data_IF_982561505099
#
_entry.id   IF_982561505099
#
_cell.length_a   1.000
_cell.length_b   1.000
_cell.length_c   1.000
_cell.angle_alpha   90.00
_cell.angle_beta   90.00
_cell.angle_gamma   90.00
#
_symmetry.space_group_name_H-M   'P 1'
#
loop_
_entity.id
_entity.type
_entity.pdbx_description
1 polymer ?
#
# COMPACT_ATOMS: atom_id res chain seq x y z
N UNK A 1 9.52 -7.93 15.10
CA UNK A 1 8.71 -8.55 13.88
C UNK A 1 9.09 -10.16 13.94
N UNK A 2 9.99 -10.85 13.65
CA UNK A 2 10.94 -12.32 13.24
C UNK A 2 10.65 -12.84 14.56
N UNK A 3 10.53 -12.64 15.75
CA UNK A 3 9.69 -13.63 16.96
C UNK A 3 8.49 -13.45 17.22
N UNK A 4 7.90 -14.54 16.96
CA UNK A 4 6.42 -14.88 16.99
C UNK A 4 5.89 -14.09 18.04
N UNK A 5 6.53 -14.99 19.57
CA UNK A 5 5.72 -14.23 20.51
C UNK A 5 6.10 -12.73 21.27
N UNK A 6 6.84 -12.47 20.05
CA UNK A 6 7.00 -10.45 20.38
C UNK A 6 5.62 -9.90 19.12
N UNK A 7 5.57 -10.44 18.38
CA UNK A 7 4.57 -9.77 17.25
C UNK A 7 3.17 -10.38 17.19
N UNK A 8 2.32 -9.72 17.40
CA UNK A 8 0.79 -9.57 17.37
C UNK A 8 0.35 -9.62 16.13
N UNK A 9 1.09 -8.26 15.44
CA UNK A 9 0.69 -7.92 14.61
C UNK A 9 0.39 -8.73 12.94
N UNK A 10 1.03 -10.01 13.10
CA UNK A 10 1.40 -11.51 11.97
C UNK A 10 1.84 -9.88 10.55
N UNK A 11 2.79 -9.21 10.72
CA UNK A 11 2.89 -8.47 9.79
C UNK A 11 4.64 -9.21 9.16
N UNK A 12 4.84 -10.27 9.30
CA UNK A 12 5.90 -11.08 8.61
C UNK A 12 6.24 -11.26 7.44
N UNK A 13 5.45 -11.24 6.33
CA UNK A 13 5.47 -11.98 5.29
C UNK A 13 6.53 -10.74 4.42
N UNK A 14 6.74 -9.89 4.82
CA UNK A 14 8.16 -9.31 4.23
C UNK A 14 9.76 -9.71 4.19
N UNK A 15 9.75 -9.80 5.12
CA UNK A 15 10.88 -9.96 6.01
C UNK A 15 11.22 -11.76 5.69
N UNK A 16 10.09 -12.61 5.96
CA UNK A 16 10.25 -14.07 5.90
C UNK A 16 10.17 -14.29 4.23
N UNK A 17 9.85 -13.41 3.17
CA UNK A 17 9.46 -13.83 2.01
C UNK A 17 11.26 -13.35 1.28
N UNK A 18 12.04 -12.44 1.92
CA UNK A 18 13.26 -11.94 1.26
C UNK A 18 14.00 -12.11 2.10
N UNK A 19 14.17 -12.10 3.25
CA UNK A 19 15.54 -12.73 4.09
C UNK A 19 16.20 -13.89 4.18
N UNK A 20 17.40 -14.43 4.10
CA UNK A 20 17.48 -15.73 4.21
C UNK A 20 17.13 -16.06 6.06
N UNK A 21 16.98 -17.40 6.50
CA UNK A 21 16.67 -17.82 7.45
C UNK A 21 15.53 -16.88 8.50
N UNK A 22 14.77 -16.33 7.84
CA UNK A 22 13.47 -15.53 8.62
C UNK A 22 12.67 -15.87 8.65
N UNK A 23 11.93 -17.13 7.77
CA UNK A 23 10.92 -17.57 7.52
C UNK A 23 10.98 -19.05 8.69
N UNK A 24 12.49 -19.47 8.88
CA UNK A 24 12.55 -20.65 9.59
C UNK A 24 12.54 -20.45 10.86
N UNK A 25 13.50 -19.12 11.41
CA UNK A 25 13.34 -18.57 12.76
C UNK A 25 11.74 -18.02 12.92
N UNK A 26 11.04 -17.61 12.09
CA UNK A 26 9.74 -17.26 12.56
C UNK A 26 9.17 -18.39 13.03
N UNK A 27 8.52 -19.35 11.76
CA UNK A 27 8.33 -20.81 12.48
C UNK A 27 8.74 -21.02 13.78
N UNK A 28 10.29 -21.21 13.92
CA UNK A 28 10.99 -21.34 15.33
C UNK A 28 10.04 -21.07 16.49
N UNK A 29 10.01 -19.70 16.58
CA UNK A 29 9.82 -18.89 17.69
C UNK A 29 8.44 -19.35 17.75
N UNK A 30 7.53 -19.24 17.34
CA UNK A 30 5.96 -19.64 16.80
C UNK A 30 5.67 -20.86 17.72
N UNK A 31 6.85 -22.23 17.56
CA UNK A 31 6.57 -23.29 17.70
C UNK A 31 7.25 -23.43 19.55
N UNK A 32 8.28 -22.56 19.41
CA UNK A 32 8.79 -22.39 21.13
C UNK A 32 7.37 -20.97 22.20
N UNK A 33 6.25 -20.64 21.45
CA UNK A 33 5.36 -19.83 22.11
C UNK A 33 5.94 -18.91 22.66
N UNK A 34 5.53 -18.80 24.24
CA UNK A 34 5.69 -18.28 25.14
C UNK A 34 7.62 -18.04 25.97
N UNK A 35 8.15 -19.02 25.64
CA UNK A 35 9.62 -19.44 25.96
C UNK A 35 10.31 -18.42 24.72
N UNK A 36 9.96 -18.40 23.58
CA UNK A 36 10.17 -17.23 22.29
C UNK A 36 10.32 -15.86 23.26
N UNK A 37 9.66 -15.32 24.17
CA UNK A 37 9.80 -14.28 24.95
C UNK A 37 11.48 -13.69 24.95
N UNK A 38 12.10 -14.42 25.55
CA UNK A 38 13.06 -14.68 26.38
C UNK A 38 14.43 -14.54 25.02
N UNK A 39 14.65 -14.87 23.93
CA UNK A 39 15.23 -14.41 22.98
C UNK A 39 16.03 -13.50 22.15
N UNK A 40 17.38 -12.99 22.01
CA UNK A 40 17.79 -11.69 21.71
C UNK A 40 18.15 -11.43 20.35
N UNK A 41 18.76 -10.74 20.17
CA UNK A 41 19.60 -10.29 18.77
C UNK A 41 20.36 -11.60 18.29
N UNK A 42 21.08 -11.69 19.50
CA UNK A 42 22.45 -12.91 19.20
C UNK A 42 21.54 -14.21 19.00
N UNK A 43 20.55 -14.86 19.40
CA UNK A 43 20.02 -16.23 18.80
C UNK A 43 19.37 -15.64 17.89
N UNK A 44 18.90 -15.16 17.02
CA UNK A 44 18.29 -14.68 15.86
C UNK A 44 19.23 -14.98 14.60
N UNK A 45 20.58 -14.41 15.40
CA UNK A 45 22.09 -14.38 14.44
C UNK A 45 22.24 -16.26 14.73
N UNK A 46 22.99 -16.31 15.67
CA UNK A 46 22.90 -17.81 15.95
C UNK A 46 22.16 -18.94 15.15
N UNK A 47 20.80 -18.76 15.10
CA UNK A 47 19.77 -19.24 13.86
C UNK A 47 20.07 -18.82 12.45
N UNK A 48 21.45 -18.01 11.94
CA UNK A 48 21.20 -17.63 10.41
C UNK A 48 20.37 -16.58 9.83
N UNK A 49 19.75 -15.92 10.18
CA UNK A 49 18.70 -14.95 9.80
C UNK A 49 20.10 -13.79 9.54
N UNK A 50 19.69 -14.00 8.31
CA UNK A 50 20.46 -13.00 7.13
C UNK A 50 20.23 -11.38 7.61
N UNK A 51 20.30 -10.88 8.67
CA UNK A 51 20.23 -9.32 9.48
C UNK A 51 21.43 -8.96 10.16
N UNK A 52 22.64 -8.33 10.15
CA UNK A 52 23.44 -8.02 10.68
C UNK A 52 23.90 -6.58 10.65
N UNK A 53 24.47 -6.40 12.12
CA UNK A 53 24.69 -5.05 12.65
C UNK A 53 26.23 -5.15 12.59
N UNK A 54 27.47 -5.06 11.76
CA UNK A 54 28.33 -5.56 12.10
C UNK A 54 29.07 -3.86 12.74
N UNK A 55 28.53 -2.93 12.81
CA UNK A 55 29.07 -1.97 13.78
C UNK A 55 27.66 -0.62 13.90
N UNK A 56 28.24 0.18 14.40
CA UNK A 56 27.02 1.32 14.92
C UNK A 56 26.41 1.78 13.81
N UNK A 57 26.83 1.41 12.48
CA UNK A 57 26.48 2.57 11.41
C UNK A 57 25.96 1.62 10.04
N UNK A 58 26.40 0.46 10.30
CA UNK A 58 26.11 -0.76 9.48
C UNK A 58 25.22 -1.33 9.54
N UNK A 59 24.16 -1.86 8.72
CA UNK A 59 23.10 -2.55 8.81
C UNK A 59 23.04 -3.64 7.12
N UNK A 60 23.38 -4.82 7.31
CA UNK A 60 23.74 -5.90 6.35
C UNK A 60 22.32 -6.47 6.13
N UNK A 61 21.57 -6.79 5.18
CA UNK A 61 20.40 -7.64 5.00
C UNK A 61 21.20 -9.04 3.87
N UNK A 62 21.37 -9.81 4.07
CA UNK A 62 21.28 -10.71 3.17
C UNK A 62 20.01 -11.33 2.62
N UNK A 63 19.79 -11.23 1.12
CA UNK A 63 18.35 -11.71 0.75
C UNK A 63 18.42 -13.50 0.32
N UNK A 64 17.44 -13.62 0.49
CA UNK A 64 17.15 -15.15 -0.39
C UNK A 64 17.53 -15.46 -2.08
N UNK A 65 17.25 -14.14 -2.54
CA UNK A 65 17.59 -14.03 -4.12
C UNK A 65 18.22 -12.77 -4.20
N UNK A 66 18.17 -12.43 -5.76
CA UNK A 66 18.37 -11.21 -5.81
C UNK A 66 17.52 -10.24 -6.07
N UNK A 67 17.19 -9.48 -5.28
CA UNK A 67 16.30 -8.23 -5.26
C UNK A 67 17.33 -6.68 -5.31
N UNK A 68 17.61 -6.12 -6.67
CA UNK A 68 17.87 -5.15 -7.27
C UNK A 68 16.83 -3.78 -6.16
N UNK A 69 15.62 -4.01 -5.88
CA UNK A 69 14.51 -3.29 -5.34
C UNK A 69 14.70 -3.34 -4.18
N UNK A 70 15.62 -3.81 -3.33
CA UNK A 70 15.89 -4.06 -2.24
C UNK A 70 15.32 -2.43 -0.69
N UNK A 71 16.19 -1.55 -1.50
CA UNK A 71 16.03 -0.12 -0.88
C UNK A 71 14.50 0.04 -0.71
N UNK A 72 13.12 -0.26 -1.92
CA UNK A 72 11.97 -0.39 -1.51
C UNK A 72 11.20 -1.18 -0.88
N UNK A 73 11.63 -2.35 -0.83
CA UNK A 73 11.47 -3.48 0.18
C UNK A 73 11.69 -2.88 1.50
N UNK A 74 12.86 -2.33 1.74
CA UNK A 74 13.26 -1.63 3.08
C UNK A 74 12.62 -0.81 3.57
N UNK A 75 11.63 0.32 2.82
CA UNK A 75 10.88 1.15 3.00
C UNK A 75 9.50 0.98 3.86
N UNK A 76 9.16 -0.65 3.80
CA UNK A 76 7.78 -0.78 4.36
C UNK A 76 7.92 -0.97 5.76
N UNK A 77 6.97 -0.51 6.71
CA UNK A 77 6.59 -0.54 7.87
C UNK A 77 7.31 -1.64 9.20
N UNK A 78 7.09 -3.02 7.99
CA UNK A 78 7.81 -3.96 8.99
C UNK A 78 9.43 -4.08 8.58
N UNK A 79 10.13 -3.28 8.34
CA UNK A 79 11.59 -2.70 8.16
C UNK A 79 11.68 -1.86 8.82
N UNK A 80 10.96 -1.15 9.73
CA UNK A 80 10.94 0.33 10.53
C UNK A 80 11.99 -0.30 11.59
N UNK A 81 12.79 0.67 11.99
CA UNK A 81 13.81 0.49 13.35
C UNK A 81 12.60 0.82 14.61
N UNK A 82 12.75 -0.24 15.76
CA UNK A 82 12.46 -0.24 17.01
C UNK A 82 13.59 -0.33 18.01
N UNK A 83 13.21 0.99 18.67
CA UNK A 83 14.31 0.93 19.86
C UNK A 83 14.31 0.21 20.61
N UNK A 84 15.47 -0.62 21.10
CA UNK A 84 15.74 -1.66 21.45
C UNK A 84 15.45 -1.11 23.44
N UNK A 85 16.01 0.02 23.24
CA UNK A 85 15.87 0.72 24.99
C UNK A 85 14.68 1.06 25.57
N UNK A 86 13.97 1.87 24.12
CA UNK A 86 12.64 1.97 25.02
C UNK A 86 11.59 0.68 25.12
N UNK A 87 11.74 -0.38 24.23
CA UNK A 87 11.36 -1.44 24.90
C UNK A 87 11.65 -2.22 26.38
N UNK A 88 12.84 -1.92 26.50
CA UNK A 88 13.42 -2.55 27.64
C UNK A 88 13.02 -1.41 29.28
N UNK A 89 12.94 -0.09 28.67
CA UNK A 89 12.02 0.50 29.61
C UNK A 89 10.81 0.73 30.02
N UNK A 90 9.63 0.43 28.67
CA UNK A 90 8.62 0.29 28.62
C UNK A 90 8.03 -1.16 29.04
N UNK A 91 8.92 -2.07 28.67
CA UNK A 91 8.54 -3.49 28.80
C UNK A 91 7.48 -3.66 27.35
N UNK A 92 7.69 -5.02 26.71
CA UNK A 92 7.49 -5.32 25.52
C UNK A 92 5.31 -5.00 25.59
N UNK A 93 4.35 -5.25 26.54
CA UNK A 93 3.24 -4.71 26.60
C UNK A 93 2.56 -3.43 26.22
N UNK A 94 3.74 -2.68 26.93
CA UNK A 94 3.49 -1.04 26.57
C UNK A 94 4.14 -0.67 26.23
N UNK A 95 5.08 -1.23 25.45
CA UNK A 95 5.61 -0.89 23.78
C UNK A 95 4.68 -0.96 23.10
N UNK A 96 3.62 -2.63 22.65
CA UNK A 96 2.65 -2.69 21.75
C UNK A 96 1.77 -1.70 21.73
N UNK A 97 1.66 -1.10 23.16
CA UNK A 97 0.26 -0.21 23.26
C UNK A 97 0.85 1.50 23.16
N UNK A 98 1.94 1.87 22.61
CA UNK A 98 2.67 3.11 22.70
C UNK A 98 1.59 4.07 22.06
N UNK A 99 1.56 5.41 22.83
CA UNK A 99 0.44 6.21 22.14
C UNK A 99 1.33 7.48 22.15
N UNK A 100 1.10 8.86 21.39
CA UNK A 100 2.11 9.70 21.04
C UNK A 100 2.44 10.64 22.40
N UNK A 101 2.29 10.02 23.81
CA UNK A 101 2.90 10.45 25.14
C UNK A 101 4.32 9.29 25.49
N UNK A 102 4.29 8.57 24.84
CA UNK A 102 5.41 7.69 25.34
C UNK A 102 5.93 7.26 23.94
N UNK A 103 6.06 7.31 23.01
CA UNK A 103 6.39 6.67 21.67
C UNK A 103 7.53 7.71 21.25
N UNK A 104 8.83 7.17 20.94
CA UNK A 104 9.71 7.83 20.51
C UNK A 104 9.72 7.58 18.44
N UNK A 105 10.56 9.08 18.33
CA UNK A 105 10.12 9.53 16.89
C UNK A 105 11.55 9.76 16.17
N UNK A 106 11.85 9.04 15.23
CA UNK A 106 13.13 9.23 13.93
C UNK A 106 12.16 10.15 13.07
N UNK A 107 11.28 10.23 12.65
CA UNK A 107 10.28 10.83 11.10
C UNK A 107 11.02 12.64 11.36
N UNK A 108 10.44 13.21 10.67
CA UNK A 108 10.32 14.64 9.99
C UNK A 108 9.18 15.26 11.49
N UNK A 109 8.19 14.31 11.77
CA UNK A 109 7.50 15.66 12.44
C UNK A 109 7.40 14.22 13.80
N UNK A 110 6.84 14.65 14.70
CA UNK A 110 6.05 14.13 15.89
C UNK A 110 4.81 14.19 16.62
N UNK A 111 3.87 12.75 16.23
CA UNK A 111 2.55 13.18 16.83
C UNK A 111 2.53 13.86 18.33
N UNK A 112 1.51 15.00 18.18
CA UNK A 112 1.62 16.31 19.23
C UNK A 112 0.09 15.83 19.84
N UNK A 113 -0.93 15.10 19.19
CA UNK A 113 -2.21 15.01 19.65
C UNK A 113 -2.71 13.66 19.41
N UNK A 114 -3.14 12.83 19.54
CA UNK A 114 -4.09 11.66 19.22
C UNK A 114 -5.08 11.57 20.07
N UNK A 115 -6.56 11.59 19.02
CA UNK A 115 -7.71 11.22 19.74
C UNK A 115 -8.12 10.16 18.77
N UNK A 116 -8.21 9.51 19.18
CA UNK A 116 -8.68 8.08 18.39
C UNK A 116 -10.00 8.17 17.54
N UNK A 117 -9.92 7.79 16.50
CA UNK A 117 -11.81 8.01 15.48
C UNK A 117 -12.10 9.55 14.83
N UNK A 118 -11.25 11.17 15.97
CA UNK A 118 -11.28 11.81 15.34
C UNK A 118 -10.20 12.77 15.02
N UNK A 119 -9.10 12.94 15.73
CA UNK A 119 -8.50 14.21 15.34
C UNK A 119 -6.36 13.26 15.63
N UNK A 120 -6.05 13.54 14.76
CA UNK A 120 -4.31 13.52 14.48
C UNK A 120 -4.25 14.95 14.28
N UNK A 121 -2.87 15.15 15.34
CA UNK A 121 -2.40 16.72 14.93
C UNK A 121 -0.63 16.22 15.22
N UNK A 122 0.29 17.05 14.37
CA UNK A 122 1.53 16.61 13.99
C UNK A 122 2.54 17.93 14.26
N UNK A 123 3.58 17.94 14.52
CA UNK A 123 4.63 19.13 14.86
C UNK A 123 5.76 18.70 14.43
N UNK A 124 6.57 19.89 13.82
CA UNK A 124 8.09 19.44 13.40
C UNK A 124 8.95 18.91 14.56
N UNK A 125 9.52 17.39 13.86
CA UNK A 125 10.44 16.89 14.55
C UNK A 125 11.67 17.81 15.26
N UNK A 126 12.38 18.89 16.26
CA UNK A 126 13.26 19.42 16.28
C UNK A 126 14.56 18.06 16.41
N UNK A 127 14.73 17.22 16.22
CA UNK A 127 15.96 16.34 16.14
C UNK A 127 15.47 15.32 15.04
N UNK A 128 14.96 15.81 14.16
CA UNK A 128 15.11 15.23 12.96
C UNK A 128 16.37 15.63 12.23
N UNK A 129 16.71 14.44 11.82
CA UNK A 129 18.44 14.05 11.08
C UNK A 129 18.41 15.54 10.09
N UNK A 130 17.39 15.35 8.96
CA UNK A 130 17.56 15.73 7.56
C UNK A 130 16.65 17.21 7.66
N UNK A 131 16.18 17.63 8.94
CA UNK A 131 15.61 18.90 9.08
C UNK A 131 16.02 19.88 8.63
N UNK A 132 17.40 20.22 7.85
CA UNK A 132 17.96 21.29 6.97
C UNK A 132 17.38 21.48 5.79
N UNK A 133 17.51 20.64 5.09
CA UNK A 133 16.70 20.03 3.57
C UNK A 133 15.32 20.24 3.57
N UNK A 134 14.41 19.46 4.62
CA UNK A 134 13.11 18.95 4.08
C UNK A 134 11.88 20.48 4.66
N UNK A 135 11.02 20.82 3.88
CA UNK A 135 10.07 21.68 3.96
C UNK A 135 9.14 21.18 5.16
N UNK A 136 8.82 21.52 5.99
CA UNK A 136 7.70 21.22 7.42
C UNK A 136 6.81 22.11 7.38
N UNK A 137 5.61 21.63 7.34
CA UNK A 137 4.35 22.26 7.88
C UNK A 137 4.73 22.89 9.95
N UNK A 138 4.29 23.84 9.93
CA UNK A 138 4.40 24.06 11.18
C UNK A 138 3.52 23.13 12.06
N UNK A 139 2.40 22.60 11.88
CA UNK A 139 1.36 21.90 12.21
C UNK A 139 0.49 21.12 11.12
N UNK A 140 0.59 20.02 11.04
CA UNK A 140 -0.57 19.52 10.38
C UNK A 140 -1.21 18.72 10.96
N UNK A 141 -3.13 18.84 10.77
CA UNK A 141 -4.03 18.22 11.48
C UNK A 141 -4.86 17.58 10.77
N UNK A 142 -5.01 16.40 11.20
CA UNK A 142 -5.81 14.97 9.87
C UNK A 142 -6.76 14.88 11.21
N UNK A 143 -8.47 15.11 10.41
CA UNK A 143 -9.25 15.04 11.01
C UNK A 143 -10.27 13.89 10.25
N UNK A 144 -10.50 12.94 10.98
CA UNK A 144 -11.30 11.48 10.59
C UNK A 144 -13.24 12.19 11.00
N UNK A 145 -13.26 12.46 9.69
CA UNK A 145 -14.19 12.85 9.19
C UNK A 145 -15.46 11.28 8.32
N UNK A 146 -16.24 10.84 8.89
CA UNK A 146 -16.91 9.81 8.34
C UNK A 146 -18.07 10.29 7.33
N UNK A 147 -18.68 11.25 7.37
CA UNK A 147 -19.33 12.20 6.58
C UNK A 147 -18.99 12.88 5.59
N UNK A 148 -19.09 12.63 4.29
CA UNK A 148 -18.16 13.52 3.42
C UNK A 148 -19.06 14.93 3.05
N UNK A 149 -20.31 15.00 3.04
CA UNK A 149 -20.66 16.46 2.86
C UNK A 149 -20.48 17.55 4.40
N UNK A 150 -20.47 17.23 5.59
CA UNK A 150 -19.54 17.86 6.58
C UNK A 150 -18.57 17.90 6.05
N UNK A 151 -17.72 17.64 5.39
CA UNK A 151 -16.30 17.59 5.20
C UNK A 151 -16.30 18.40 3.83
N UNK A 152 -17.30 18.65 3.52
CA UNK A 152 -17.25 19.88 2.19
C UNK A 152 -17.69 20.89 2.59
N UNK A 153 -18.70 20.50 3.85
CA UNK A 153 -18.94 22.36 4.39
C UNK A 153 -17.37 22.73 5.51
N UNK A 154 -16.68 22.09 5.95
CA UNK A 154 -15.75 22.44 6.92
C UNK A 154 -14.79 22.91 5.98
N UNK A 155 -14.58 22.38 4.44
CA UNK A 155 -13.49 23.25 3.74
C UNK A 155 -14.44 24.33 3.30
N UNK A 156 -15.41 24.46 2.63
CA UNK A 156 -16.18 25.51 2.30
C UNK A 156 -16.09 26.72 3.79
N UNK A 157 -16.01 26.33 4.53
CA UNK A 157 -15.91 27.23 5.65
C UNK A 157 -14.30 27.58 5.95
N UNK A 158 -13.50 27.00 5.36
CA UNK A 158 -12.09 27.21 5.55
C UNK A 158 -11.61 26.69 7.03
N UNK A 159 -12.45 25.66 6.94
CA UNK A 159 -11.98 24.72 8.29
C UNK A 159 -10.81 23.66 7.97
N UNK A 160 -10.84 23.71 7.04
CA UNK A 160 -9.97 22.25 5.83
C UNK A 160 -9.36 22.96 4.94
N UNK A 161 -7.98 22.65 4.44
CA UNK A 161 -7.33 22.80 3.13
C UNK A 161 -7.11 22.05 2.23
N UNK A 162 -7.73 20.84 2.28
CA UNK A 162 -7.89 19.37 1.76
C UNK A 162 -8.89 18.73 2.17
N UNK A 163 -9.38 17.89 1.19
CA UNK A 163 -10.19 16.58 1.45
C UNK A 163 -10.49 15.76 0.15
N UNK A 164 -10.48 14.66 0.70
CA UNK A 164 -10.87 13.50 -0.25
C UNK A 164 -12.61 13.73 -0.70
N UNK A 165 -13.38 13.77 -2.01
CA UNK A 165 -14.18 14.20 -2.52
C UNK A 165 -14.88 12.55 -3.26
N UNK A 166 -16.23 12.50 -2.72
CA UNK A 166 -16.77 11.53 -3.08
C UNK A 166 -17.56 11.56 -4.35
N UNK A 167 -18.44 10.68 -5.04
CA UNK A 167 -19.04 11.06 -6.54
C UNK A 167 -19.77 12.12 -6.34
N UNK A 168 -20.85 12.29 -5.27
CA UNK A 168 -21.65 13.20 -5.58
C UNK A 168 -21.25 14.39 -5.28
N UNK A 169 -20.01 14.96 -4.68
CA UNK A 169 -19.46 16.13 -4.66
C UNK A 169 -18.90 16.35 -5.73
N UNK A 170 -18.02 15.48 -5.78
CA UNK A 170 -17.41 15.76 -7.14
C UNK A 170 -18.67 15.67 -8.79
N UNK A 171 -19.66 15.46 -8.70
CA UNK A 171 -21.00 15.44 -9.52
C UNK A 171 -21.77 16.76 -9.28
N UNK A 172 -21.57 17.43 -8.13
CA UNK A 172 -22.24 18.91 -7.78
C UNK A 172 -21.50 19.78 -8.13
N UNK A 173 -19.87 19.31 -8.27
CA UNK A 173 -19.24 20.81 -8.76
C UNK A 173 -19.19 20.31 -9.97
N UNK A 174 -19.24 19.29 -10.99
CA UNK A 174 -18.27 19.47 -12.20
C UNK A 174 -19.70 19.72 -12.53
N UNK A 175 -21.10 19.42 -12.53
CA UNK A 175 -22.23 19.86 -13.37
C UNK A 175 -22.79 21.04 -13.44
N UNK A 176 -21.76 22.34 -12.79
CA UNK A 176 -21.78 23.47 -13.20
C UNK A 176 -20.64 24.22 -13.69
N UNK A 177 -20.24 24.46 -14.98
CA UNK A 177 -19.37 25.11 -15.18
C UNK A 177 -18.92 26.14 -14.54
N UNK A 178 -19.69 27.21 -13.87
CA UNK A 178 -19.60 28.35 -13.32
C UNK A 178 -18.92 28.06 -11.66
N UNK A 179 -18.96 26.61 -11.19
CA UNK A 179 -18.59 26.45 -9.77
C UNK A 179 -17.85 26.81 -9.50
N UNK A 180 -17.15 27.69 -8.19
CA UNK A 180 -15.81 27.97 -7.96
C UNK A 180 -14.91 26.91 -7.33
N UNK A 181 -15.12 25.88 -7.23
CA UNK A 181 -14.68 24.53 -6.84
C UNK A 181 -14.12 24.03 -7.73
N UNK A 182 -14.56 23.85 -9.40
CA UNK A 182 -14.17 23.19 -10.52
C UNK A 182 -12.26 23.76 -10.79
N UNK A 183 -12.25 24.97 -10.11
CA UNK A 183 -10.40 24.99 -10.60
C UNK A 183 -9.41 24.49 -9.35
N UNK A 184 -10.24 24.25 -8.39
CA UNK A 184 -9.51 23.55 -7.24
C UNK A 184 -10.28 22.07 -7.00
N UNK A 185 -10.45 21.67 -7.92
CA UNK A 185 -9.95 20.19 -8.07
C UNK A 185 -8.76 19.31 -8.78
N UNK A 186 -8.09 18.92 -7.56
CA UNK A 186 -6.83 18.20 -7.88
C UNK A 186 -6.82 16.84 -8.27
N UNK A 187 -6.65 16.07 -9.56
CA UNK A 187 -6.37 14.66 -9.43
C UNK A 187 -4.96 14.14 -8.48
N UNK A 188 -4.93 13.86 -7.62
CA UNK A 188 -3.95 12.89 -6.87
C UNK A 188 -3.31 11.58 -7.22
N UNK A 189 -1.90 11.68 -6.79
CA UNK A 189 -1.59 10.69 -7.89
C UNK A 189 -1.95 9.35 -7.62
N UNK A 190 -1.74 8.47 -8.62
CA UNK A 190 -2.14 7.13 -8.59
C UNK A 190 -0.94 6.26 -7.94
N UNK A 191 -2.34 5.91 -6.96
CA UNK A 191 -1.71 4.65 -6.02
C UNK A 191 -0.95 3.61 -6.43
N UNK A 192 0.11 2.97 -5.98
CA UNK A 192 0.98 2.25 -6.77
C UNK A 192 0.40 0.73 -6.56
N UNK A 193 -0.83 0.55 -6.71
CA UNK A 193 -1.68 -0.78 -6.61
C UNK A 193 -2.35 -0.91 -7.83
N UNK A 194 -2.45 -2.12 -8.34
CA UNK A 194 -3.20 -2.14 -9.35
C UNK A 194 -4.44 -3.52 -8.95
N UNK A 195 -5.68 -3.61 -9.39
CA UNK A 195 -6.33 -4.38 -8.69
C UNK A 195 -7.01 -5.03 -10.24
N UNK A 196 -6.69 -6.11 -9.71
CA UNK A 196 -7.02 -7.55 -10.94
C UNK A 196 -8.52 -8.37 -10.64
N UNK A 197 -9.12 -8.48 -11.24
CA UNK A 197 -9.90 -9.61 -11.40
C UNK A 197 -9.46 -11.12 -11.47
N UNK A 198 -9.32 -11.87 -10.69
CA UNK A 198 -8.69 -13.13 -11.05
C UNK A 198 -9.36 -14.57 -10.78
N UNK A 199 -9.40 -15.18 -11.90
CA UNK A 199 -9.82 -16.28 -12.10
C UNK A 199 -9.37 -17.51 -11.49
N UNK A 200 -10.66 -18.46 -10.64
CA UNK A 200 -9.85 -19.68 -9.76
C UNK A 200 -10.30 -20.58 -10.98
N UNK A 201 -9.19 -21.48 -11.63
CA UNK A 201 -9.00 -22.52 -12.42
C UNK A 201 -9.12 -23.27 -11.73
N UNK A 202 -9.07 -23.88 -10.26
CA UNK A 202 -9.30 -25.10 -9.64
C UNK A 202 -10.33 -24.84 -8.74
N UNK A 203 -11.75 -24.43 -8.71
CA UNK A 203 -12.91 -24.02 -8.08
C UNK A 203 -13.01 -26.00 -7.65
N UNK A 204 -13.37 -25.56 -6.21
CA UNK A 204 -13.70 -26.73 -5.80
C UNK A 204 -15.59 -26.68 -5.87
N UNK A 205 -16.17 -27.36 -5.24
CA UNK A 205 -17.53 -27.34 -4.98
C UNK A 205 -17.59 -27.73 -3.48
N UNK A 206 -18.90 -27.31 -2.54
CA UNK A 206 -18.56 -27.01 -1.19
C UNK A 206 -18.11 -28.51 -0.53
N UNK A 207 -18.95 -29.56 -0.79
CA UNK A 207 -17.94 -30.87 -0.94
C UNK A 207 -16.58 -30.95 -0.56
N UNK A 208 -16.39 -29.98 -1.09
CA UNK A 208 -14.33 -30.34 -1.53
C UNK A 208 -14.46 -31.70 -2.70
N UNK A 209 -15.24 -31.33 -4.20
CA UNK A 209 -15.16 -32.07 -5.23
C UNK A 209 -14.72 -31.56 -6.03
N UNK A 210 -14.24 -31.82 -7.27
CA UNK A 210 -13.62 -30.33 -8.35
C UNK A 210 -15.45 -30.21 -9.08
N UNK A 211 -15.33 -28.31 -9.16
CA UNK A 211 -16.25 -28.27 -9.86
C UNK A 211 -15.85 -28.01 -11.53
N UNK A 212 -15.81 -29.19 -12.47
CA UNK A 212 -15.46 -30.00 -13.57
C UNK A 212 -16.20 -28.66 -14.50
N UNK A 213 -17.05 -28.11 -14.31
CA UNK A 213 -17.89 -27.64 -15.27
C UNK A 213 -17.04 -26.00 -15.23
N UNK A 214 -17.13 -25.42 -14.07
CA UNK A 214 -16.64 -24.12 -13.83
C UNK A 214 -14.97 -24.24 -14.44
N UNK A 215 -14.21 -25.51 -13.93
CA UNK A 215 -12.62 -25.41 -14.32
C UNK A 215 -12.29 -25.82 -15.99
N UNK A 216 -13.73 -26.61 -16.47
CA UNK A 216 -13.67 -26.78 -17.73
C UNK A 216 -14.24 -25.20 -18.54
N UNK A 217 -14.69 -24.51 -18.17
CA UNK A 217 -14.93 -23.47 -19.00
C UNK A 217 -13.94 -22.38 -19.00
N UNK A 218 -13.38 -22.20 -17.89
CA UNK A 218 -12.30 -21.26 -17.31
C UNK A 218 -10.93 -21.57 -18.25
N UNK A 219 -10.94 -23.08 -18.17
CA UNK A 219 -9.44 -22.78 -18.64
C UNK A 219 -9.39 -22.65 -20.52
N UNK A 220 -10.99 -22.65 -21.36
CA UNK A 220 -11.06 -21.77 -22.30
C UNK A 220 -11.17 -20.11 -22.19
N UNK A 221 -9.94 -20.07 -23.38
CA UNK A 221 -9.14 -18.79 -23.33
C UNK A 221 -10.36 -17.80 -24.13
N UNK A 222 -11.29 -18.37 -24.84
CA UNK A 222 -12.50 -17.35 -25.48
C UNK A 222 -13.54 -17.32 -24.15
N UNK A 223 -13.66 -17.96 -23.61
CA UNK A 223 -14.46 -18.17 -22.37
C UNK A 223 -14.36 -16.85 -21.40
N UNK A 224 -12.67 -16.65 -20.99
CA UNK A 224 -12.39 -15.10 -20.47
C UNK A 224 -12.54 -14.71 -21.19
N UNK A 225 -12.06 -14.45 -21.77
CA UNK A 225 -12.11 -13.01 -22.99
C UNK A 225 -13.80 -12.71 -23.57
N UNK A 226 -14.48 -13.60 -23.03
CA UNK A 226 -16.32 -12.76 -22.64
C UNK A 226 -16.40 -11.86 -21.81
N UNK A 227 -15.30 -12.20 -20.74
CA UNK A 227 -15.41 -11.26 -19.33
C UNK A 227 -14.80 -10.42 -19.73
N UNK A 228 -13.88 -10.13 -20.07
CA UNK A 228 -12.34 -9.11 -20.78
C UNK A 228 -13.57 -8.01 -21.64
N UNK A 229 -14.24 -8.72 -22.87
CA UNK A 229 -14.81 -8.28 -23.73
C UNK A 229 -16.70 -7.43 -23.46
N UNK A 230 -17.09 -8.28 -22.49
CA UNK A 230 -18.40 -7.90 -21.75
C UNK A 230 -18.99 -7.23 -20.90
N UNK A 231 -17.54 -7.14 -19.97
CA UNK A 231 -17.76 -6.10 -19.04
C UNK A 231 -17.54 -4.32 -19.29
N UNK A 232 -18.62 -3.79 -19.21
CA UNK A 232 -18.56 -1.96 -18.88
C UNK A 232 -17.70 -1.25 -18.06
N UNK A 233 -16.75 -1.77 -18.28
CA UNK A 233 -15.44 -1.15 -17.35
C UNK A 233 -15.85 0.41 -16.95
N UNK A 234 -16.34 1.24 -18.07
CA UNK A 234 -16.46 2.53 -17.80
C UNK A 234 -17.18 3.00 -16.73
N UNK A 235 -18.24 2.27 -16.87
CA UNK A 235 -19.84 2.30 -15.33
C UNK A 235 -19.00 1.91 -14.40
N UNK A 236 -18.23 0.47 -14.51
CA UNK A 236 -17.43 0.32 -13.13
C UNK A 236 -16.41 1.65 -12.44
N UNK A 237 -15.44 2.02 -13.49
CA UNK A 237 -14.67 3.07 -13.13
C UNK A 237 -15.32 4.15 -13.15
N UNK A 238 -16.41 5.01 -13.32
CA UNK A 238 -17.09 6.07 -13.17
C UNK A 238 -17.62 5.85 -11.36
N UNK A 239 -17.64 4.91 -11.13
CA UNK A 239 -17.70 4.86 -9.24
C UNK A 239 -16.52 5.47 -8.90
N UNK A 240 -15.05 5.53 -9.14
CA UNK A 240 -14.11 5.56 -8.89
C UNK A 240 -12.98 7.19 -8.92
N UNK A 241 -13.38 7.31 -10.69
CA UNK A 241 -13.55 8.56 -11.03
C UNK A 241 -13.99 9.21 -12.16
N UNK A 242 -15.07 9.99 -11.62
CA UNK A 242 -16.21 10.13 -12.34
C UNK A 242 -14.99 11.45 -13.51
N UNK A 243 -14.40 11.91 -13.63
CA UNK A 243 -14.27 13.09 -14.30
C UNK A 243 -13.61 12.59 -15.38
N UNK A 244 -12.37 11.00 -15.28
CA UNK A 244 -11.87 10.35 -16.68
C UNK A 244 -12.12 8.83 -15.96
N UNK A 245 -13.54 8.37 -16.34
CA UNK A 245 -12.71 6.61 -15.58
C UNK A 245 -12.05 5.47 -16.56
N UNK A 246 -12.06 5.89 -17.42
CA UNK A 246 -11.00 5.34 -18.31
C UNK A 246 -9.07 5.34 -17.81
N UNK A 247 -9.06 6.33 -17.36
CA UNK A 247 -7.85 6.72 -16.75
C UNK A 247 -7.45 5.34 -15.55
N UNK A 248 -8.32 4.83 -15.04
CA UNK A 248 -8.07 3.71 -13.86
C UNK A 248 -7.91 2.24 -14.39
N UNK A 249 -8.37 2.40 -16.12
CA UNK A 249 -8.30 1.30 -16.90
C UNK A 249 -6.43 0.49 -16.41
N UNK A 250 -6.26 -0.72 -16.20
CA UNK A 250 -5.29 -1.14 -16.38
C UNK A 250 -4.76 -2.50 -17.19
N UNK A 251 -4.11 -2.67 -18.29
CA UNK A 251 -4.24 -3.80 -19.20
C UNK A 251 -3.14 -4.92 -18.51
N UNK A 252 -2.22 -4.51 -17.81
CA UNK A 252 -1.22 -4.93 -17.09
C UNK A 252 -1.20 -5.10 -15.89
N UNK A 253 -0.64 -6.26 -15.57
CA UNK A 253 -0.10 -6.53 -14.35
C UNK A 253 0.44 -5.71 -13.06
N UNK A 254 1.60 -4.70 -13.74
CA UNK A 254 2.20 -4.11 -13.42
C UNK A 254 1.22 -2.44 -13.54
N UNK A 255 0.92 -1.69 -12.73
CA UNK A 255 1.03 -0.17 -12.91
C UNK A 255 1.42 0.85 -13.54
N UNK A 256 0.43 1.42 -14.46
CA UNK A 256 1.23 2.38 -14.87
C UNK A 256 1.85 3.51 -13.93
N UNK A 257 3.16 3.85 -14.19
CA UNK A 257 4.04 5.04 -13.41
C UNK A 257 4.50 4.73 -12.62
N UNK A 258 4.92 2.83 -12.62
CA UNK A 258 5.47 2.20 -11.61
C UNK A 258 6.66 2.16 -11.65
N UNK A 259 7.52 1.86 -13.05
CA UNK A 259 8.74 1.07 -13.51
C UNK A 259 9.25 2.36 -14.37
N UNK A 260 10.31 2.50 -14.55
CA UNK A 260 10.82 3.27 -15.45
C UNK A 260 12.36 2.55 -15.95
N UNK A 261 12.19 2.60 -17.71
CA UNK A 261 14.14 2.06 -17.64
C UNK A 261 14.98 3.24 -17.55
N UNK A 262 16.12 2.85 -17.42
CA UNK A 262 17.54 3.45 -17.41
C UNK A 262 17.10 5.29 -18.51
N UNK A 263 16.53 5.16 -19.98
CA UNK A 263 16.22 6.68 -20.17
C UNK A 263 14.75 6.99 -20.32
N UNK A 264 14.06 6.41 -19.17
CA UNK A 264 12.96 7.49 -18.61
C UNK A 264 11.65 6.88 -19.27
N UNK A 265 11.68 5.86 -20.06
CA UNK A 265 10.84 5.07 -20.26
C UNK A 265 9.70 4.15 -19.88
N UNK A 266 8.63 4.12 -19.59
CA UNK A 266 7.68 3.59 -18.52
C UNK A 266 7.38 2.11 -18.89
N UNK A 267 7.63 1.23 -17.99
CA UNK A 267 7.11 -0.14 -18.41
C UNK A 267 6.34 -0.84 -19.20
N UNK A 268 4.76 -0.19 -18.96
CA UNK A 268 3.96 -0.45 -19.89
C UNK A 268 3.95 0.09 -21.01
N UNK A 269 4.57 0.71 -20.96
CA UNK A 269 4.56 1.28 -22.72
C UNK A 269 5.85 0.60 -23.80
N UNK A 270 6.71 -0.06 -22.89
CA UNK A 270 8.17 -1.18 -23.31
C UNK A 270 6.96 -1.78 -23.73
N UNK A 271 6.34 -3.00 -22.61
CA UNK A 271 5.35 -3.83 -22.93
C UNK A 271 4.67 -4.09 -24.17
N UNK A 272 3.87 -2.88 -24.13
CA UNK A 272 2.74 -2.65 -25.05
C UNK A 272 3.45 -2.66 -26.65
N UNK A 273 4.70 -2.37 -26.84
CA UNK A 273 5.15 -1.87 -28.20
C UNK A 273 5.66 -3.55 -28.24
N UNK A 274 6.34 -4.01 -27.56
CA UNK A 274 7.21 -5.64 -27.43
C UNK A 274 5.79 -6.60 -28.14
N UNK A 275 4.53 -6.17 -27.44
CA UNK A 275 3.51 -7.07 -27.85
C UNK A 275 2.54 -6.82 -28.90
N UNK A 276 3.12 -5.50 -29.62
CA UNK A 276 2.18 -5.14 -30.44
C UNK A 276 0.79 -4.55 -29.94
N UNK A 277 0.53 -4.26 -28.98
CA UNK A 277 -0.45 -3.55 -28.31
C UNK A 277 -0.63 -2.00 -28.56
N UNK A 278 -1.41 -1.34 -28.78
CA UNK A 278 -1.30 -0.10 -29.25
C UNK A 278 -2.11 0.19 -27.76
N UNK A 279 -1.94 1.00 -27.06
CA UNK A 279 -2.20 1.69 -26.09
C UNK A 279 -3.27 2.54 -25.94
N UNK A 280 -4.07 2.88 -27.44
CA UNK A 280 -5.08 3.49 -28.33
C UNK A 280 -5.83 2.11 -28.75
N UNK A 281 -5.60 1.94 -29.30
CA UNK A 281 -6.14 0.95 -30.00
C UNK A 281 -6.98 -0.68 -29.03
N UNK A 282 -6.42 -0.80 -27.98
CA UNK A 282 -7.13 -1.39 -26.70
C UNK A 282 -7.88 -0.62 -26.01
N UNK A 283 -8.11 0.66 -26.00
CA UNK A 283 -9.56 1.57 -25.32
C UNK A 283 -10.49 1.71 -26.37
N UNK A 284 -10.18 1.85 -27.72
CA UNK A 284 -11.08 1.60 -28.53
C UNK A 284 -11.73 0.22 -29.45
N UNK A 285 -11.19 -1.12 -28.64
CA UNK A 285 -11.91 -2.31 -28.93
C UNK A 285 -13.00 -2.20 -27.78
N UNK A 286 -12.67 -2.04 -26.97
CA UNK A 286 -14.17 -1.83 -25.37
C UNK A 286 -15.09 -0.99 -25.92
N UNK A 287 -14.75 0.25 -26.69
CA UNK A 287 -15.95 1.30 -26.67
C UNK A 287 -16.69 0.50 -28.13
N UNK A 288 -16.18 0.27 -29.27
CA UNK A 288 -16.94 -0.42 -30.30
C UNK A 288 -17.88 -1.96 -30.01
N UNK A 289 -17.18 -2.28 -28.83
CA UNK A 289 -18.34 -3.70 -28.64
C UNK A 289 -19.57 -3.10 -27.97
N UNK A 290 -19.85 -1.98 -27.21
CA UNK A 290 -21.02 -1.08 -27.11
C UNK A 290 -21.98 -0.43 -27.89
N UNK A 291 -21.47 -0.29 -29.08
CA UNK A 291 -21.92 0.77 -29.95
C UNK A 291 -22.57 -0.52 -31.25
N UNK A 292 -22.52 -1.70 -31.10
CA UNK A 292 -23.23 -2.61 -31.91
C UNK A 292 -24.06 -3.21 -31.32
#
# INVERSE_FOLDING_TARGET
MLNASKNEANNTSMPTLYIVGAEEYYEKTKDMGAAAADLRYQDMLDAGVGIEAPDDYTLVFTCKHSCPYFDTVASYTSFYPASQVLIDELGIETFRGCDNTNMWYCGPYLVEEYIQGNTKSYIPNPHYYDAANVSRFERLTVTMISDQAIAFQLYQNRELDEMDLNESTITTITSDPNNEYNSQLCEKRARPTAYAMHFNYQKNNADGTPDVNWNKAIANTAFRQCFYRGLNLKAWFSRYNKINPLKCENDYYTMKGLCYNTQGVEYTALVAKEMGFDSETVSYTHLRAHET
#
